data_IF_602313090391
#
_entry.id   IF_602313090391
#
_cell.length_a   1.000
_cell.length_b   1.000
_cell.length_c   1.000
_cell.angle_alpha   90.00
_cell.angle_beta   90.00
_cell.angle_gamma   90.00
#
_symmetry.space_group_name_H-M   'P 1'
#
loop_
_entity.id
_entity.type
_entity.pdbx_description
1 polymer ?
#
# COMPACT_ATOMS: atom_id res chain seq x y z
N UNK A 1 -0.26 24.12 -34.07
CA UNK A 1 -0.61 22.83 -34.14
C UNK A 1 -0.12 22.04 -33.93
N UNK A 2 0.28 21.11 -33.20
CA UNK A 2 1.11 19.98 -33.11
C UNK A 2 -0.03 18.71 -33.41
N UNK A 3 0.08 18.30 -34.35
CA UNK A 3 -0.95 17.01 -35.20
C UNK A 3 0.02 15.98 -34.37
N UNK A 4 -0.62 15.56 -33.25
CA UNK A 4 -0.01 14.07 -32.41
C UNK A 4 -0.80 13.18 -32.81
N UNK A 5 -0.01 12.33 -33.73
CA UNK A 5 -0.16 11.16 -34.57
C UNK A 5 -1.01 10.30 -33.51
N UNK A 6 -2.37 10.23 -33.62
CA UNK A 6 -3.45 9.37 -32.62
C UNK A 6 -2.91 7.98 -32.85
N UNK A 7 -1.64 7.50 -33.77
CA UNK A 7 -1.61 6.06 -33.79
C UNK A 7 -0.40 5.35 -33.93
N UNK A 8 0.18 6.00 -33.21
CA UNK A 8 1.72 5.84 -32.56
C UNK A 8 1.72 4.42 -31.49
N UNK A 9 2.27 3.54 -31.67
CA UNK A 9 1.90 2.95 -29.77
C UNK A 9 3.28 3.38 -28.96
N UNK A 10 2.47 3.53 -27.72
CA UNK A 10 3.65 4.29 -26.64
C UNK A 10 3.71 3.28 -25.36
N UNK A 11 4.11 3.87 -24.74
CA UNK A 11 4.10 3.19 -22.75
C UNK A 11 4.09 4.41 -22.07
N UNK A 12 2.51 3.93 -21.41
CA UNK A 12 2.17 4.72 -20.57
C UNK A 12 3.05 4.99 -19.41
N UNK A 13 2.98 6.29 -18.54
CA UNK A 13 3.70 6.32 -17.13
C UNK A 13 2.50 6.96 -16.09
N UNK A 14 2.66 6.29 -14.94
CA UNK A 14 1.81 7.01 -14.16
C UNK A 14 2.76 7.18 -12.90
N UNK A 15 2.66 8.05 -12.32
CA UNK A 15 3.09 8.67 -11.13
C UNK A 15 2.16 7.90 -9.89
N UNK A 16 2.63 7.67 -8.92
CA UNK A 16 2.03 6.80 -7.84
C UNK A 16 3.00 7.78 -6.52
N UNK A 17 2.56 9.10 -6.10
CA UNK A 17 3.03 9.88 -5.15
C UNK A 17 2.06 9.90 -3.65
N UNK A 18 2.99 10.29 -3.03
CA UNK A 18 2.13 10.65 -1.69
C UNK A 18 1.51 9.72 -0.78
N UNK A 19 0.74 10.03 -0.02
CA UNK A 19 -0.02 8.88 0.65
C UNK A 19 -1.58 7.96 -0.40
N UNK A 20 -1.31 7.30 -0.45
CA UNK A 20 -2.32 5.99 -1.01
C UNK A 20 -3.51 5.75 -0.36
N UNK A 21 -4.32 6.19 -1.08
CA UNK A 21 -5.87 5.63 -0.55
C UNK A 21 -6.74 5.86 -2.11
N UNK A 22 -7.88 5.24 -1.45
CA UNK A 22 -9.06 4.83 -2.72
C UNK A 22 -9.37 5.63 -3.88
N UNK A 23 -8.43 5.15 -4.79
CA UNK A 23 -8.94 6.67 -6.10
C UNK A 23 -9.59 5.77 -7.41
N UNK A 24 -11.01 5.88 -7.05
CA UNK A 24 -11.48 5.28 -8.21
C UNK A 24 -11.04 6.38 -9.74
N UNK A 25 -10.75 7.33 -9.50
CA UNK A 25 -10.36 8.15 -10.63
C UNK A 25 -9.03 7.70 -11.55
N UNK A 26 -8.02 7.15 -10.31
CA UNK A 26 -6.88 6.44 -11.12
C UNK A 26 -7.05 4.91 -11.14
N UNK A 27 -7.77 4.34 -10.64
CA UNK A 27 -8.55 2.84 -11.41
C UNK A 27 -9.31 3.13 -12.79
N UNK A 28 -10.08 4.09 -13.44
CA UNK A 28 -10.26 4.37 -14.32
C UNK A 28 -9.35 4.89 -15.17
N UNK A 29 -8.46 5.31 -15.12
CA UNK A 29 -7.11 5.68 -15.83
C UNK A 29 -6.17 4.41 -16.21
N UNK A 30 -6.30 3.40 -15.48
CA UNK A 30 -5.65 2.20 -15.74
C UNK A 30 -6.77 1.07 -16.51
N UNK A 31 -8.02 1.47 -16.39
CA UNK A 31 -9.19 0.80 -17.06
C UNK A 31 -8.79 1.46 -18.48
N UNK A 32 -8.57 2.66 -18.78
CA UNK A 32 -8.50 2.90 -20.04
C UNK A 32 -6.92 2.69 -20.94
N UNK A 33 -6.40 2.89 -19.73
CA UNK A 33 -4.87 1.98 -20.37
C UNK A 33 -4.72 0.38 -20.58
N UNK A 34 -5.80 0.19 -20.06
CA UNK A 34 -5.83 -1.64 -20.52
C UNK A 34 -6.37 -1.84 -21.46
N UNK A 35 -7.52 -0.88 -21.80
CA UNK A 35 -8.92 -1.57 -23.04
C UNK A 35 -7.96 -0.33 -24.48
N UNK A 36 -6.70 0.51 -23.97
CA UNK A 36 -6.50 1.02 -25.42
C UNK A 36 -5.20 0.27 -26.30
N UNK A 37 -5.63 -0.16 -27.56
CA UNK A 37 -4.23 -1.64 -28.18
C UNK A 37 -3.17 -0.41 -28.60
N UNK A 38 -2.74 1.07 -28.71
CA UNK A 38 -2.04 1.42 -28.62
C UNK A 38 -1.22 1.54 -27.16
N UNK A 39 -1.79 1.79 -26.28
CA UNK A 39 -0.54 1.27 -25.23
C UNK A 39 -0.48 0.45 -24.91
N UNK A 40 1.03 -0.03 -25.08
CA UNK A 40 2.03 -1.19 -25.32
C UNK A 40 2.35 -1.68 -23.81
N UNK A 41 2.59 -0.96 -22.81
CA UNK A 41 3.28 -1.31 -21.48
C UNK A 41 2.86 -0.01 -20.80
N UNK A 42 2.91 -0.41 -19.01
CA UNK A 42 2.62 0.89 -18.33
C UNK A 42 3.79 0.89 -17.25
N UNK A 43 4.38 1.50 -17.34
CA UNK A 43 5.87 2.33 -16.46
C UNK A 43 4.70 2.93 -14.72
N UNK A 44 5.19 2.28 -14.07
CA UNK A 44 4.01 2.77 -13.04
C UNK A 44 5.44 3.44 -11.51
N UNK A 45 5.36 4.68 -11.86
CA UNK A 45 6.36 5.28 -10.56
C UNK A 45 5.61 5.50 -9.42
N UNK A 46 6.96 5.27 -8.22
CA UNK A 46 5.91 4.87 -6.53
C UNK A 46 7.12 5.98 -6.17
N UNK A 47 6.83 6.72 -5.89
CA UNK A 47 6.70 7.38 -5.00
C UNK A 47 6.03 7.86 -3.05
N UNK A 48 6.42 7.02 -2.54
CA UNK A 48 5.09 6.69 -1.45
C UNK A 48 5.43 6.21 -0.17
N UNK A 49 4.94 6.83 1.07
CA UNK A 49 5.00 6.05 2.27
C UNK A 49 4.34 5.03 2.66
N UNK A 50 3.24 4.93 1.92
CA UNK A 50 2.00 3.91 2.24
C UNK A 50 0.65 4.91 2.32
N UNK A 51 -0.47 4.00 2.54
CA UNK A 51 -1.62 4.41 2.78
C UNK A 51 -2.26 3.72 3.67
N UNK A 52 -3.91 3.60 3.02
CA UNK A 52 -4.68 2.87 3.15
C UNK A 52 -4.68 1.70 2.51
N UNK A 53 -5.09 0.17 3.34
CA UNK A 53 -5.04 -0.53 2.79
C UNK A 53 -6.10 -1.03 1.29
N UNK A 54 -7.20 -0.43 1.62
CA UNK A 54 -8.42 -0.67 1.02
C UNK A 54 -8.01 0.25 -0.69
N UNK A 55 -7.12 1.39 -0.10
CA UNK A 55 -6.97 2.29 -1.41
C UNK A 55 -5.55 1.33 -2.37
N UNK A 56 -4.70 0.72 -1.53
CA UNK A 56 -3.35 -0.47 -2.43
C UNK A 56 -4.12 -1.07 -2.44
N UNK A 57 -5.27 -2.09 -2.32
CA UNK A 57 -6.18 -3.08 -2.47
C UNK A 57 -6.65 -3.05 -3.88
N UNK A 58 -7.18 -1.74 -3.84
CA UNK A 58 -8.06 -1.48 -5.16
C UNK A 58 -7.21 -1.07 -6.37
N UNK A 59 -5.89 -0.58 -5.72
CA UNK A 59 -4.84 -0.14 -7.12
C UNK A 59 -4.33 -1.81 -8.10
N UNK A 60 -3.75 -2.45 -6.23
CA UNK A 60 -3.42 -4.13 -6.76
C UNK A 60 -3.89 -4.42 -7.85
N UNK A 61 -5.50 -4.54 -7.65
CA UNK A 61 -5.89 -5.82 -8.57
C UNK A 61 -6.22 -5.13 -9.73
N UNK A 62 -6.55 -3.42 -9.98
CA UNK A 62 -6.07 -2.78 -11.36
C UNK A 62 -5.44 -3.07 -12.11
N UNK A 63 -4.52 -3.15 -11.26
CA UNK A 63 -2.63 -3.20 -11.92
C UNK A 63 -2.38 -4.16 -12.61
N UNK A 64 -2.79 -5.54 -11.35
CA UNK A 64 -3.17 -6.75 -12.00
C UNK A 64 -3.89 -7.15 -13.25
N UNK A 65 -5.20 -6.56 -13.37
CA UNK A 65 -5.72 -6.91 -14.66
C UNK A 65 -5.40 -6.30 -15.52
N UNK A 66 -4.51 -5.11 -15.28
CA UNK A 66 -3.68 -4.88 -16.91
C UNK A 66 -2.40 -5.65 -17.17
N UNK A 67 -1.77 -6.05 -16.16
CA UNK A 67 -0.61 -6.89 -16.24
C UNK A 67 -1.30 -8.14 -16.83
N UNK A 68 -2.31 -8.85 -16.63
CA UNK A 68 -2.59 -10.06 -17.53
C UNK A 68 -2.66 -9.57 -18.76
N UNK A 69 -2.34 -8.52 -19.77
CA UNK A 69 -3.05 -8.05 -20.59
C UNK A 69 -1.58 -7.52 -21.54
N UNK A 70 -0.53 -6.88 -20.80
CA UNK A 70 0.38 -5.61 -21.23
C UNK A 70 1.33 -5.40 -20.06
N UNK A 71 2.80 -5.99 -20.35
CA UNK A 71 3.69 -5.54 -19.12
C UNK A 71 3.41 -3.95 -18.57
N UNK A 72 4.12 -4.92 -16.80
CA UNK A 72 3.54 -3.44 -16.00
C UNK A 72 5.43 -3.56 -15.17
N UNK A 73 6.05 -2.46 -15.30
CA UNK A 73 7.27 -2.29 -14.62
C UNK A 73 6.91 -1.09 -13.65
N UNK A 74 6.95 -1.28 -12.43
CA UNK A 74 7.02 -0.87 -11.27
C UNK A 74 8.49 0.10 -10.83
N UNK A 75 8.38 1.03 -10.71
CA UNK A 75 10.29 1.85 -10.53
C UNK A 75 9.93 2.81 -9.38
N UNK A 76 10.41 2.18 -8.76
CA UNK A 76 10.42 2.47 -6.90
C UNK A 76 11.29 4.26 -6.69
N UNK A 77 11.13 5.04 -6.57
CA UNK A 77 11.45 6.57 -6.05
C UNK A 77 12.44 6.05 -5.27
N UNK A 78 12.09 7.59 -4.57
CA UNK A 78 12.69 7.62 -2.78
C UNK A 78 12.62 7.10 -1.75
N UNK A 79 11.13 6.27 -1.76
CA UNK A 79 10.02 5.88 -1.17
C UNK A 79 9.09 5.05 -1.64
N UNK A 80 9.23 3.77 -1.42
CA UNK A 80 7.79 2.77 -1.39
C UNK A 80 7.66 1.89 -0.68
N UNK A 81 7.03 2.00 0.21
CA UNK A 81 7.12 1.54 1.69
C UNK A 81 5.35 0.92 2.13
N UNK A 82 5.27 0.02 2.65
CA UNK A 82 3.97 -0.33 3.09
C UNK A 82 2.82 -0.40 1.72
N UNK A 83 1.66 0.46 1.97
CA UNK A 83 0.71 0.43 0.99
C UNK A 83 1.62 0.43 -0.46
N UNK A 84 2.82 1.55 -0.86
CA UNK A 84 3.51 1.68 -1.50
C UNK A 84 4.06 0.12 -2.24
N UNK A 85 4.58 -0.38 -1.23
CA UNK A 85 5.51 -1.87 -1.66
C UNK A 85 4.03 -2.87 -2.29
N UNK A 86 3.20 -2.69 -1.23
CA UNK A 86 1.70 -3.39 -1.98
C UNK A 86 1.27 -3.04 -3.30
N UNK A 87 0.89 -2.06 -4.19
CA UNK A 87 0.93 -1.71 -4.94
C UNK A 87 1.82 -1.91 -6.00
N UNK A 88 3.15 -2.16 -5.58
CA UNK A 88 4.73 -2.87 -6.43
C UNK A 88 4.43 -4.09 -6.45
N UNK A 89 4.18 -5.13 -5.71
CA UNK A 89 3.81 -5.83 -6.02
C UNK A 89 2.84 -6.48 -7.30
N UNK A 90 2.00 -5.53 -7.52
CA UNK A 90 1.02 -6.04 -8.98
C UNK A 90 2.07 -5.96 -10.19
N UNK A 91 2.78 -5.46 -10.12
CA UNK A 91 3.78 -5.44 -11.53
C UNK A 91 4.76 -6.73 -11.54
N UNK A 92 4.76 -6.82 -12.95
CA UNK A 92 5.57 -7.78 -13.41
C UNK A 92 7.03 -7.97 -13.06
N UNK A 93 7.65 -6.19 -12.95
CA UNK A 93 9.08 -6.30 -12.34
C UNK A 93 8.87 -5.48 -11.60
N UNK A 94 9.72 -5.09 -10.76
CA UNK A 94 10.23 -3.89 -9.83
C UNK A 94 11.62 -3.44 -9.28
N UNK A 95 11.59 -2.42 -10.08
CA UNK A 95 13.33 -1.91 -9.78
C UNK A 95 13.48 -0.60 -8.90
N UNK A 96 14.63 -0.69 -8.19
CA UNK A 96 14.73 0.40 -7.22
C UNK A 96 15.90 0.65 -7.49
N UNK A 97 16.34 1.85 -6.61
CA UNK A 97 17.37 2.34 -6.87
C UNK A 97 18.23 1.50 -5.69
N UNK A 98 20.01 1.73 -5.57
CA UNK A 98 20.49 0.97 -4.45
C UNK A 98 19.75 1.68 -3.05
N UNK A 99 19.16 2.87 -2.90
CA UNK A 99 19.18 3.89 -1.45
C UNK A 99 17.62 3.98 -1.36
N UNK A 100 16.69 3.44 -2.48
CA UNK A 100 15.60 3.44 -2.25
C UNK A 100 14.82 2.92 -1.08
N UNK A 101 13.57 3.48 0.17
CA UNK A 101 13.40 2.91 1.13
C UNK A 101 12.15 1.79 0.71
N UNK A 102 12.88 0.81 0.88
CA UNK A 102 11.30 0.18 1.02
C UNK A 102 11.20 -0.96 1.73
N UNK A 103 9.75 -2.10 1.65
CA UNK A 103 9.23 -2.83 2.66
C UNK A 103 8.14 -2.12 3.48
N UNK A 104 8.73 -2.54 5.32
CA UNK A 104 7.67 -1.66 5.99
C UNK A 104 6.13 -2.55 5.67
N UNK A 105 6.54 -3.80 5.63
CA UNK A 105 5.31 -4.89 5.25
C UNK A 105 4.76 -4.89 6.55
N UNK A 106 3.72 -4.09 7.22
CA UNK A 106 2.91 -4.24 8.23
C UNK A 106 1.86 -3.39 7.84
N UNK A 107 1.07 -3.69 9.22
CA UNK A 107 -0.18 -3.12 9.27
C UNK A 107 -0.58 -2.18 10.82
N UNK A 108 -0.75 -0.89 10.80
CA UNK A 108 -1.34 -0.75 11.93
C UNK A 108 -2.67 0.07 12.13
N UNK A 109 -2.97 0.33 13.51
CA UNK A 109 -3.91 1.09 13.73
C UNK A 109 -3.60 1.95 15.41
N UNK A 110 -3.98 3.50 14.69
CA UNK A 110 -2.88 4.17 15.54
C UNK A 110 -4.36 5.04 15.86
N UNK A 111 -3.97 4.85 17.41
CA UNK A 111 -5.55 6.09 18.33
C UNK A 111 -4.56 7.07 19.46
N UNK A 112 -4.81 7.86 19.58
CA UNK A 112 -4.32 8.99 21.03
C UNK A 112 -5.27 8.44 21.96
N UNK A 113 -4.76 8.57 23.35
CA UNK A 113 -5.92 8.43 24.57
C UNK A 113 -5.38 9.62 24.73
N UNK A 114 -6.30 10.60 25.13
CA UNK A 114 -6.62 12.40 25.19
C UNK A 114 -7.24 12.63 26.94
N UNK A 115 -7.63 11.46 27.46
CA UNK A 115 -8.53 11.59 28.90
C UNK A 115 -8.39 11.96 29.64
N UNK A 116 -7.30 12.59 29.91
CA UNK A 116 -6.36 12.82 31.01
C UNK A 116 -5.99 14.37 31.08
N UNK A 117 -5.40 14.62 29.50
CA UNK A 117 -5.50 15.82 29.31
C UNK A 117 -6.79 16.50 29.14
N UNK A 118 -8.11 16.47 28.63
CA UNK A 118 -9.42 16.66 28.41
C UNK A 118 -9.88 17.31 30.38
N UNK A 119 -9.43 15.83 30.72
CA UNK A 119 -9.67 16.11 32.20
C UNK A 119 -9.15 17.50 32.78
N UNK A 120 -7.71 17.77 32.82
CA UNK A 120 -6.68 19.13 33.04
C UNK A 120 -7.62 20.27 32.69
N UNK A 121 -8.39 20.23 31.36
CA UNK A 121 -8.90 20.85 30.85
C UNK A 121 -9.91 21.92 31.24
N UNK A 122 -10.76 20.43 32.44
CA UNK A 122 -12.14 20.70 32.77
C UNK A 122 -13.28 20.24 31.73
N UNK A 123 -12.79 19.70 30.39
CA UNK A 123 -13.62 19.09 29.49
C UNK A 123 -14.22 17.87 29.85
N UNK A 124 -15.09 17.69 29.94
CA UNK A 124 -15.88 16.21 30.04
C UNK A 124 -16.51 16.03 28.97
N UNK A 125 -16.19 14.48 27.95
CA UNK A 125 -16.48 14.46 27.27
C UNK A 125 -18.29 13.63 27.34
N UNK A 126 -19.52 14.19 26.50
CA UNK A 126 -20.61 13.09 26.58
C UNK A 126 -20.76 12.11 25.87
N UNK A 127 -21.03 10.42 25.79
CA UNK A 127 -20.85 9.69 24.57
C UNK A 127 -21.77 9.15 24.70
N UNK A 128 -23.19 8.58 23.76
CA UNK A 128 -23.95 7.75 23.94
C UNK A 128 -23.82 6.90 22.90
N UNK A 129 -23.60 5.86 22.70
CA UNK A 129 -23.30 4.66 22.00
C UNK A 129 -24.23 3.41 22.10
N UNK A 130 -24.76 2.45 21.29
CA UNK A 130 -25.55 1.65 21.18
C UNK A 130 -24.55 0.33 21.47
N UNK A 131 -23.40 0.17 21.58
CA UNK A 131 -22.24 -0.58 22.33
C UNK A 131 -21.18 -0.19 22.75
N UNK A 132 -20.26 -1.35 23.73
CA UNK A 132 -19.72 -0.41 24.56
C UNK A 132 -18.14 -0.28 23.20
N UNK A 133 -17.79 -0.83 22.13
CA UNK A 133 -17.07 -1.14 21.35
C UNK A 133 -17.48 -0.37 19.64
N UNK A 134 -18.05 -0.09 20.05
CA UNK A 134 -19.09 1.25 18.77
C UNK A 134 -17.89 2.36 19.18
N UNK A 135 -17.37 2.76 17.77
CA UNK A 135 -16.30 3.81 17.59
C UNK A 135 -14.71 3.58 18.53
N UNK A 136 -14.54 2.05 18.77
CA UNK A 136 -13.59 2.03 19.43
C UNK A 136 -12.42 1.61 18.41
N UNK A 137 -11.10 1.99 18.21
CA UNK A 137 -10.46 2.89 19.65
C UNK A 137 -11.00 4.22 19.30
N UNK A 138 -11.29 5.00 20.35
CA UNK A 138 -11.97 6.27 20.51
C UNK A 138 -10.37 7.07 21.70
N UNK A 139 -10.13 8.62 20.87
CA UNK A 139 -9.08 9.19 21.46
C UNK A 139 -9.88 9.83 23.31
N UNK A 140 -11.40 9.90 23.14
CA UNK A 140 -12.07 10.79 24.29
C UNK A 140 -12.45 9.70 25.19
N UNK A 141 -12.20 8.31 25.08
CA UNK A 141 -12.36 6.96 26.00
C UNK A 141 -11.12 6.29 26.46
N UNK A 142 -10.24 5.67 27.50
CA UNK A 142 -9.79 4.81 27.80
C UNK A 142 -9.63 3.59 26.88
N UNK A 143 -8.23 3.13 25.91
CA UNK A 143 -8.63 1.84 25.44
C UNK A 143 -8.86 0.45 26.15
N UNK A 144 -10.15 0.24 26.25
CA UNK A 144 -10.29 -1.18 27.37
C UNK A 144 -9.52 -2.28 26.56
N UNK A 145 -9.77 -3.49 27.62
CA UNK A 145 -8.74 -4.38 27.15
C UNK A 145 -9.87 -5.06 25.83
N UNK A 146 -10.83 -5.37 25.56
CA UNK A 146 -11.99 -5.68 24.69
C UNK A 146 -11.51 -4.93 23.34
N UNK A 147 -11.57 -3.45 23.32
CA UNK A 147 -11.23 -2.75 21.94
C UNK A 147 -10.01 -2.78 21.55
N UNK A 148 -9.11 -3.18 22.37
CA UNK A 148 -7.73 -4.23 21.95
C UNK A 148 -7.88 -5.27 21.34
N UNK A 149 -8.46 -5.96 22.12
CA UNK A 149 -8.37 -7.62 21.28
C UNK A 149 -8.93 -7.22 19.98
N UNK A 150 -10.33 -6.51 19.49
CA UNK A 150 -11.04 -6.58 18.22
C UNK A 150 -9.95 -5.68 17.47
N UNK A 151 -9.10 -4.80 18.09
CA UNK A 151 -7.98 -4.20 17.25
C UNK A 151 -7.36 -5.27 16.57
N UNK A 152 -6.49 -6.05 17.53
CA UNK A 152 -5.47 -6.85 17.08
C UNK A 152 -6.06 -8.02 16.34
N UNK A 153 -6.98 -8.58 16.25
CA UNK A 153 -7.76 -9.00 15.10
C UNK A 153 -7.56 -8.83 13.68
N UNK A 154 -8.35 -7.36 13.92
CA UNK A 154 -8.33 -6.77 12.15
C UNK A 154 -6.93 -6.78 12.17
N UNK A 155 -6.25 -6.17 12.66
CA UNK A 155 -4.68 -5.72 12.32
C UNK A 155 -4.04 -7.17 11.84
N UNK A 156 -4.35 -8.45 12.83
CA UNK A 156 -3.69 -9.46 12.18
C UNK A 156 -4.58 -9.94 10.90
N UNK A 157 -5.58 -9.99 10.63
CA UNK A 157 -6.13 -10.27 9.41
C UNK A 157 -5.82 -9.59 8.36
N UNK A 158 -5.75 -8.21 8.65
CA UNK A 158 -5.38 -7.63 7.17
C UNK A 158 -3.83 -7.45 6.91
N UNK A 159 -2.96 -7.78 8.20
CA UNK A 159 -1.07 -8.15 8.04
C UNK A 159 -0.92 -9.43 7.04
N UNK A 160 -1.77 -10.30 7.31
CA UNK A 160 -2.13 -11.67 6.73
C UNK A 160 -2.19 -11.76 5.38
N UNK A 161 -3.28 -10.72 5.03
CA UNK A 161 -3.66 -10.83 3.77
C UNK A 161 -2.22 -10.45 3.11
N UNK A 162 -1.41 -9.07 3.55
CA UNK A 162 -0.40 -8.57 2.86
C UNK A 162 0.69 -9.59 3.05
N UNK A 163 0.58 -10.30 4.11
CA UNK A 163 2.01 -11.34 3.54
C UNK A 163 1.28 -12.05 2.62
N UNK A 164 0.08 -12.98 2.16
CA UNK A 164 -0.38 -13.64 1.24
C UNK A 164 0.11 -12.92 -0.42
N UNK A 165 0.09 -11.85 -0.07
CA UNK A 165 0.30 -11.30 -1.40
C UNK A 165 1.70 -10.92 -1.78
N UNK A 166 2.69 -10.99 -0.66
CA UNK A 166 4.10 -10.79 -0.61
C UNK A 166 4.71 -12.34 -0.73
N UNK A 167 4.31 -13.15 -0.20
CA UNK A 167 4.46 -14.89 -0.85
C UNK A 167 4.38 -15.18 -2.09
N UNK A 168 3.27 -15.20 -2.44
CA UNK A 168 2.67 -14.92 -4.13
C UNK A 168 3.75 -14.05 -4.86
N UNK A 169 3.59 -13.45 -4.54
CA UNK A 169 4.11 -12.01 -5.79
C UNK A 169 5.66 -12.56 -5.97
N UNK A 170 6.48 -12.62 -4.82
CA UNK A 170 7.59 -12.76 -4.66
C UNK A 170 8.35 -14.12 -4.54
N UNK A 171 7.24 -15.28 -4.87
CA UNK A 171 7.26 -16.51 -4.54
C UNK A 171 8.45 -17.04 -3.53
N UNK A 172 8.24 -16.29 -2.35
CA UNK A 172 9.13 -16.50 -1.08
C UNK A 172 8.19 -17.48 -0.18
N UNK A 173 8.93 -18.32 0.85
CA UNK A 173 8.56 -19.23 1.50
C UNK A 173 7.32 -18.51 2.50
N UNK A 174 6.85 -19.36 3.33
CA UNK A 174 5.87 -18.71 3.97
C UNK A 174 6.70 -17.83 5.74
N UNK A 175 8.18 -18.92 5.73
CA UNK A 175 8.88 -18.36 7.13
C UNK A 175 9.47 -17.41 6.45
N UNK A 176 10.42 -17.52 4.89
CA UNK A 176 10.82 -15.84 4.75
C UNK A 176 10.12 -14.89 4.51
N UNK A 177 8.69 -14.95 4.01
CA UNK A 177 8.04 -13.76 4.26
C UNK A 177 7.71 -13.22 5.82
N UNK A 178 7.58 -14.21 6.97
CA UNK A 178 6.97 -14.20 8.02
C UNK A 178 8.73 -13.24 8.52
N UNK A 179 10.00 -13.45 8.54
CA UNK A 179 11.30 -12.98 8.33
C UNK A 179 11.04 -11.30 8.28
N UNK A 180 10.83 -11.22 6.81
CA UNK A 180 10.43 -9.76 6.10
C UNK A 180 9.65 -8.86 6.61
N UNK A 181 8.55 -9.57 7.13
CA UNK A 181 6.85 -8.54 7.10
C UNK A 181 6.97 -8.34 8.92
N UNK A 182 7.80 -7.95 9.54
CA UNK A 182 7.79 -7.63 10.90
C UNK A 182 8.02 -6.02 11.13
N UNK A 183 7.19 -5.52 9.79
CA UNK A 183 7.02 -3.81 9.93
C UNK A 183 8.37 -3.22 9.99
N UNK A 184 10.13 -4.20 9.64
CA UNK A 184 11.12 -2.82 9.08
C UNK A 184 10.90 -2.76 7.99
N UNK A 185 12.07 -1.93 7.63
CA UNK A 185 12.45 -1.26 6.39
C UNK A 185 13.34 -1.62 5.76
N UNK A 186 13.68 -1.63 4.84
CA UNK A 186 14.79 -1.85 3.63
C UNK A 186 15.46 -0.88 2.41
N UNK A 187 16.55 -0.57 2.51
CA UNK A 187 17.40 -0.47 1.45
C UNK A 187 17.16 -0.90 -0.08
N UNK A 188 16.69 -0.72 -1.40
CA UNK A 188 16.62 -1.01 -2.41
C UNK A 188 17.89 -2.50 -2.34
N UNK A 189 19.47 -1.59 -1.56
CA UNK A 189 20.13 -3.00 -1.72
C UNK A 189 20.30 -4.30 -0.87
N UNK A 190 19.13 -3.88 -0.22
CA UNK A 190 18.77 -4.97 0.48
C UNK A 190 17.82 -5.67 0.38
N UNK A 191 17.04 -5.09 -0.25
CA UNK A 191 15.74 -5.55 -0.83
C UNK A 191 15.61 -6.70 -1.85
N UNK A 192 16.88 -6.08 -2.88
CA UNK A 192 17.38 -7.00 -4.03
C UNK A 192 17.94 -8.52 -3.33
N UNK A 193 18.75 -8.55 -2.28
CA UNK A 193 19.36 -9.67 -1.78
C UNK A 193 18.01 -10.41 -0.87
N UNK A 194 17.10 -9.87 -0.49
CA UNK A 194 16.41 -10.64 0.17
C UNK A 194 14.67 -10.68 -0.99
N UNK A 195 14.96 -10.63 -2.59
CA UNK A 195 14.26 -11.43 -3.23
C UNK A 195 13.08 -10.04 -3.26
N UNK A 196 12.78 -9.13 -3.00
CA UNK A 196 12.27 -8.30 -2.53
C UNK A 196 11.90 -7.27 -3.75
N UNK A 197 12.57 -6.51 -4.49
CA UNK A 197 12.46 -6.73 -5.80
C UNK A 197 13.70 -7.19 -6.51
N UNK A 198 13.24 -6.90 -7.93
CA UNK A 198 13.54 -7.94 -9.40
C UNK A 198 14.84 -7.30 -9.38
N UNK A 199 15.27 -5.95 -9.71
CA UNK A 199 16.63 -4.86 -10.47
C UNK A 199 16.76 -3.90 -9.63
N UNK A 200 18.32 -3.57 -9.49
CA UNK A 200 18.92 -1.86 -9.19
C UNK A 200 18.64 -1.68 -10.54
N UNK A 201 18.59 -0.17 -10.72
CA UNK A 201 18.48 1.07 -11.93
C UNK A 201 18.26 2.21 -11.41
#
# INVERSE_FOLDING_TARGET
KIFSNQFTDYVAIIDLTGIIRDDHKLRAVLKKIENNEMARALILRINSPGGTMVGAEGLYYSIRQLSDKKPVVAVMGEVATSAGYMVALAADRIVARKTTITGSIGVLMQSADVTNLLTKLGIKPQIVKSSELKAQPSPFEPFSKAAREISEIVVAYVHRYFLDLVSERRKLSKIDTRRLADGRIFTGGQAIEEGLVDELG
#
